data_IF_388302829264
#
_entry.id   IF_388302829264
#
_cell.length_a   1.000
_cell.length_b   1.000
_cell.length_c   1.000
_cell.angle_alpha   90.00
_cell.angle_beta   90.00
_cell.angle_gamma   90.00
#
_symmetry.space_group_name_H-M   'P 1'
#
loop_
_entity.id
_entity.type
_entity.pdbx_description
1 polymer ?
#
# COMPACT_ATOMS: atom_id res chain seq x y z
N UNK A 1 28.05 -1.72 10.66
CA UNK A 1 28.12 -3.30 9.92
C UNK A 1 26.76 -3.97 10.91
N UNK A 2 26.62 -4.30 12.10
CA UNK A 2 25.65 -5.34 12.29
C UNK A 2 24.45 -4.78 12.58
N UNK A 3 24.39 -3.17 13.21
CA UNK A 3 22.63 -1.86 12.98
C UNK A 3 22.25 -2.30 11.44
N UNK A 4 23.29 -2.12 10.58
CA UNK A 4 23.01 -1.50 9.65
C UNK A 4 21.86 -2.97 8.24
N UNK A 5 22.66 -4.06 8.84
CA UNK A 5 22.33 -5.53 8.76
C UNK A 5 20.99 -5.93 9.18
N UNK A 6 20.78 -5.01 10.62
CA UNK A 6 18.83 -4.94 11.54
C UNK A 6 18.52 -4.74 11.06
N UNK A 7 18.69 -2.85 10.21
CA UNK A 7 18.33 -2.25 9.65
C UNK A 7 17.22 -2.47 8.45
N UNK A 8 18.37 -3.32 7.81
CA UNK A 8 17.90 -3.97 6.34
C UNK A 8 16.72 -4.50 6.66
N UNK A 9 16.81 -5.64 7.81
CA UNK A 9 16.29 -7.03 8.06
C UNK A 9 14.65 -6.35 8.57
N UNK A 10 14.78 -5.55 9.52
CA UNK A 10 13.62 -4.74 9.96
C UNK A 10 12.62 -3.92 8.63
N UNK A 11 13.69 -3.49 7.77
CA UNK A 11 12.83 -3.10 6.56
C UNK A 11 12.09 -3.45 5.89
N UNK A 12 12.88 -4.78 5.39
CA UNK A 12 12.49 -5.77 4.54
C UNK A 12 10.59 -6.19 5.18
N UNK A 13 10.79 -6.43 6.93
CA UNK A 13 9.88 -7.25 7.38
C UNK A 13 8.40 -5.84 7.42
N UNK A 14 8.39 -4.51 7.46
CA UNK A 14 8.21 -3.10 7.20
C UNK A 14 7.22 -3.21 6.01
N UNK A 15 8.24 -3.05 5.13
CA UNK A 15 7.85 -3.03 3.48
C UNK A 15 6.48 -3.96 3.13
N UNK A 16 7.07 -5.41 3.52
CA UNK A 16 5.74 -6.98 3.14
C UNK A 16 4.24 -6.32 4.02
N UNK A 17 4.78 -5.97 5.23
CA UNK A 17 3.90 -5.23 6.66
C UNK A 17 2.81 -4.44 6.15
N UNK A 18 3.31 -2.92 5.37
CA UNK A 18 2.31 -2.37 5.03
C UNK A 18 2.11 -2.26 3.39
N UNK A 19 2.66 -3.09 2.70
CA UNK A 19 1.80 -3.55 1.35
C UNK A 19 0.71 -4.80 1.60
N UNK A 20 0.21 -5.37 2.37
CA UNK A 20 -0.96 -5.91 2.90
C UNK A 20 -1.50 -4.99 3.85
N UNK A 21 -1.18 -4.24 4.20
CA UNK A 21 -2.16 -3.42 5.17
C UNK A 21 -2.80 -2.85 3.94
N UNK A 22 -2.00 -2.06 3.06
CA UNK A 22 -2.48 -1.35 2.00
C UNK A 22 -3.46 -1.50 1.06
N UNK A 23 -3.15 -3.25 0.67
CA UNK A 23 -4.83 -4.00 0.31
C UNK A 23 -5.65 -4.19 1.39
N UNK A 24 -5.65 -4.40 2.32
CA UNK A 24 -6.80 -4.20 3.12
C UNK A 24 -7.48 -2.49 3.61
N UNK A 25 -6.48 -1.48 3.24
CA UNK A 25 -7.67 -0.64 3.33
C UNK A 25 -7.77 -0.31 1.96
N UNK A 26 -7.40 -0.20 0.71
CA UNK A 26 -7.94 -0.51 -0.45
C UNK A 26 -8.82 -1.10 -0.93
N UNK A 27 -9.16 -2.42 0.12
CA UNK A 27 -10.65 -2.83 -0.48
C UNK A 27 -11.67 -2.32 0.60
N UNK A 28 -11.26 -1.16 1.85
CA UNK A 28 -12.19 -1.12 2.90
C UNK A 28 -12.59 0.49 1.83
N UNK A 29 -12.20 1.10 1.36
CA UNK A 29 -12.19 2.27 0.35
C UNK A 29 -13.03 2.06 -0.85
N UNK A 30 -12.78 0.92 -1.56
CA UNK A 30 -13.83 0.47 -1.92
C UNK A 30 -15.11 -0.09 -1.79
N UNK A 31 -15.11 -0.58 -0.88
CA UNK A 31 -16.72 -1.10 -0.02
C UNK A 31 -17.13 0.32 0.18
N UNK A 32 -16.42 1.33 0.44
CA UNK A 32 -16.75 2.22 1.12
C UNK A 32 -17.42 3.34 -0.28
N UNK A 33 -17.08 3.12 -1.43
CA UNK A 33 -16.89 3.77 -2.49
C UNK A 33 -18.52 3.38 -3.22
N UNK A 34 -18.34 2.29 -2.93
CA UNK A 34 -20.02 1.47 -3.63
C UNK A 34 -21.11 1.76 -2.77
N UNK A 35 -21.13 2.26 -1.32
CA UNK A 35 -21.79 2.55 -0.51
C UNK A 35 -22.17 4.24 -0.85
N UNK A 36 -21.01 5.07 -1.27
CA UNK A 36 -20.91 6.75 -1.17
C UNK A 36 -22.18 6.75 -2.72
N UNK A 37 -21.63 5.64 -3.50
CA UNK A 37 -22.65 5.75 -4.62
C UNK A 37 -24.71 6.24 -4.56
N UNK A 38 -24.75 5.36 -3.29
CA UNK A 38 -26.44 5.71 -2.98
C UNK A 38 -26.63 6.95 -2.74
N UNK A 39 -25.91 7.81 -2.15
CA UNK A 39 -25.70 9.05 -1.87
C UNK A 39 -24.89 10.46 -2.49
N UNK A 40 -23.72 10.03 -2.70
CA UNK A 40 -23.26 11.45 -3.29
C UNK A 40 -21.52 11.03 -4.54
N UNK A 41 -22.14 10.97 -5.58
CA UNK A 41 -20.96 10.19 -6.47
C UNK A 41 -19.77 10.73 -6.46
N UNK A 42 -19.67 12.26 -6.28
CA UNK A 42 -18.22 12.77 -6.49
C UNK A 42 -17.32 12.21 -4.88
N UNK A 43 -18.26 11.66 -4.00
CA UNK A 43 -17.66 11.17 -2.47
C UNK A 43 -17.09 9.50 -3.40
N UNK A 44 -18.03 9.10 -3.86
CA UNK A 44 -17.46 7.98 -4.33
C UNK A 44 -16.31 7.29 -5.25
N UNK A 45 -15.99 8.86 -6.25
CA UNK A 45 -15.06 8.77 -6.84
C UNK A 45 -13.89 9.39 -6.26
N UNK A 46 -13.77 9.94 -5.51
CA UNK A 46 -12.67 10.43 -4.49
C UNK A 46 -12.09 9.17 -3.84
N UNK A 47 -12.98 8.34 -3.67
CA UNK A 47 -12.57 6.70 -2.68
C UNK A 47 -12.21 6.29 -3.83
N UNK A 48 -12.23 5.78 -4.88
CA UNK A 48 -11.93 4.99 -5.99
C UNK A 48 -10.12 5.92 -6.37
N UNK A 49 -10.51 6.85 -6.12
CA UNK A 49 -9.03 7.67 -6.98
C UNK A 49 -8.40 7.25 -5.06
N UNK A 50 -8.93 7.10 -4.30
CA UNK A 50 -7.61 6.90 -3.20
C UNK A 50 -7.08 5.24 -3.20
N UNK A 51 -8.03 4.50 -3.74
CA UNK A 51 -7.52 3.14 -4.21
C UNK A 51 -6.47 2.80 -5.32
N UNK A 52 -6.61 4.15 -6.06
CA UNK A 52 -5.57 3.75 -7.05
C UNK A 52 -4.31 4.45 -6.37
N UNK A 53 -4.23 5.25 -5.55
CA UNK A 53 -2.87 6.05 -5.35
C UNK A 53 -2.42 5.14 -4.22
N UNK A 54 -3.77 3.94 -3.28
CA UNK A 54 -2.75 3.02 -2.59
C UNK A 54 -2.34 1.71 -3.85
N UNK A 55 -3.10 1.40 -4.79
CA UNK A 55 -2.02 0.60 -5.79
C UNK A 55 -0.67 1.09 -6.05
N UNK A 56 -0.80 2.59 -6.24
CA UNK A 56 0.16 3.37 -6.43
C UNK A 56 1.53 3.25 -5.75
N UNK A 57 1.23 3.49 -4.54
CA UNK A 57 2.20 3.04 -3.06
C UNK A 57 2.62 1.85 -2.92
N UNK A 58 1.91 0.90 -2.98
CA UNK A 58 2.11 -0.71 -3.08
C UNK A 58 3.24 -0.95 -3.98
N UNK A 59 3.08 -0.53 -5.16
CA UNK A 59 4.15 -0.21 -6.43
C UNK A 59 5.25 0.03 -5.98
N UNK A 60 5.39 1.29 -5.31
CA UNK A 60 6.46 1.50 -5.48
C UNK A 60 7.09 0.84 -3.77
N UNK A 61 6.49 0.45 -2.99
CA UNK A 61 6.95 -0.41 -1.40
C UNK A 61 7.43 -1.68 -2.43
N UNK A 62 6.89 -1.88 -3.55
CA UNK A 62 6.96 -3.39 -3.85
C UNK A 62 8.81 -3.59 -4.38
N UNK A 63 8.39 -2.12 -5.42
CA UNK A 63 10.08 -1.96 -6.13
C UNK A 63 10.74 -2.08 -5.08
N UNK A 64 10.76 -1.35 -3.97
CA UNK A 64 11.97 -1.23 -2.98
C UNK A 64 12.22 -2.27 -2.02
N UNK A 65 11.44 -2.96 -2.35
CA UNK A 65 11.10 -4.38 -1.47
C UNK A 65 12.24 -5.53 -2.20
N UNK A 66 11.80 -5.43 -3.37
CA UNK A 66 12.52 -6.46 -4.71
C UNK A 66 14.30 -5.42 -4.72
N UNK A 67 13.99 -4.54 -4.61
CA UNK A 67 15.85 -3.65 -4.89
C UNK A 67 17.00 -4.14 -3.79
N UNK A 68 15.65 -4.21 -2.77
CA UNK A 68 16.74 -4.77 -1.11
C UNK A 68 16.96 -6.35 -1.21
N UNK A 69 16.37 -7.28 -2.01
CA UNK A 69 16.53 -8.75 -2.17
C UNK A 69 17.34 -8.69 -3.41
N UNK A 70 17.65 -8.48 -4.52
CA UNK A 70 18.57 -7.96 -5.56
C UNK A 70 19.46 -7.67 -5.42
N UNK A 71 20.09 -7.03 -4.47
CA UNK A 71 21.58 -6.66 -4.42
C UNK A 71 22.07 -7.76 -3.09
N UNK A 72 21.76 -8.78 -3.52
CA UNK A 72 22.83 -9.78 -3.22
C UNK A 72 23.96 -9.93 -3.99
#
# INVERSE_FOLDING_TARGET
MKEEEENKQKLSILLTHWIEHNKGHAQEFKRWADKAKGFDGLVSEELLDAVKHMEEVNDALSNALVRMNNTG
#
